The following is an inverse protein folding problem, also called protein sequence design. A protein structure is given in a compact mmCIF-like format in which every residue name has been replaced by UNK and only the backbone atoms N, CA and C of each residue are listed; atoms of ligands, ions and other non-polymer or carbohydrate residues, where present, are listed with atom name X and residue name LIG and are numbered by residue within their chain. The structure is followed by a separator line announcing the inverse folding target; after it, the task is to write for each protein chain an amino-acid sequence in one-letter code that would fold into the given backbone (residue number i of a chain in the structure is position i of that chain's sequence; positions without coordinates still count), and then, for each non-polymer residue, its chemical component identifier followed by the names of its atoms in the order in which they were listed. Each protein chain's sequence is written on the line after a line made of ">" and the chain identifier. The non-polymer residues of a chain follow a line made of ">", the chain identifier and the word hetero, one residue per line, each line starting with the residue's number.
data_IF_731753693026
#
_entry.id   IF_731753693026
#
_cell.length_a   1.000
_cell.length_b   1.000
_cell.length_c   1.000
_cell.angle_alpha   90.00
_cell.angle_beta   90.00
_cell.angle_gamma   90.00
#
_symmetry.space_group_name_H-M   'P 1'
#
loop_
_entity.id
_entity.type
_entity.pdbx_description
1 polymer ?
#
# COMPACT_ATOMS: atom_id res chain seq x y z
N UNK A 1 1.16 15.66 -1.48
CA UNK A 1 1.41 14.43 -1.15
C UNK A 1 2.44 13.67 -1.52
N UNK A 2 3.33 13.21 -0.50
CA UNK A 2 4.60 12.13 -1.03
C UNK A 2 4.21 11.08 -0.96
N UNK A 3 4.49 9.72 -1.50
CA UNK A 3 4.36 8.48 -1.35
C UNK A 3 5.39 8.11 -1.73
N UNK A 4 6.27 6.90 -1.14
CA UNK A 4 7.46 5.99 -1.99
C UNK A 4 6.96 4.69 -1.40
N UNK A 5 7.20 4.05 -2.32
CA UNK A 5 6.68 2.49 -2.43
C UNK A 5 7.63 1.67 -3.53
N UNK A 6 7.50 0.41 -3.56
CA UNK A 6 8.10 -0.47 -4.52
C UNK A 6 6.76 -1.45 -4.94
N UNK A 7 7.23 -1.49 -6.79
CA UNK A 7 5.87 -2.35 -7.10
C UNK A 7 6.10 -4.28 -7.33
N UNK A 8 7.32 -4.35 -6.35
CA UNK A 8 7.41 -5.62 -5.68
C UNK A 8 8.65 -6.28 -5.14
N UNK A 9 9.07 -7.09 -4.64
CA UNK A 9 10.19 -7.75 -3.53
C UNK A 9 11.10 -7.39 -4.32
N UNK A 10 12.31 -7.46 -3.70
CA UNK A 10 14.11 -7.15 -4.81
C UNK A 10 14.58 -8.60 -5.60
N UNK A 11 14.98 -7.97 -6.79
CA UNK A 11 15.67 -9.02 -6.79
C UNK A 11 16.78 -10.08 -6.34
N UNK A 12 17.05 -11.30 -6.27
CA UNK A 12 17.29 -12.38 -5.20
C UNK A 12 18.78 -11.85 -4.86
N UNK A 13 19.35 -11.55 -6.82
CA UNK A 13 20.58 -10.94 -7.03
C UNK A 13 21.45 -9.70 -7.01
N UNK A 14 20.40 -9.36 -6.77
CA UNK A 14 20.59 -7.72 -6.33
C UNK A 14 20.15 -7.06 -5.14
N UNK A 15 19.63 -7.22 -4.28
CA UNK A 15 19.47 -7.17 -2.88
C UNK A 15 18.72 -7.94 -1.75
N UNK A 16 17.90 -7.49 -1.07
CA UNK A 16 18.00 -8.66 0.40
C UNK A 16 16.48 -8.36 0.36
N UNK A 17 15.31 -9.32 0.84
CA UNK A 17 14.16 -9.13 1.13
C UNK A 17 14.21 -8.83 2.81
N UNK A 18 15.06 -9.04 3.75
CA UNK A 18 15.43 -8.55 4.96
C UNK A 18 15.19 -9.96 5.86
N UNK A 19 14.04 -10.09 6.38
CA UNK A 19 13.72 -11.02 7.28
C UNK A 19 12.47 -11.78 6.90
N UNK A 20 12.06 -10.95 5.20
CA UNK A 20 10.72 -11.80 5.15
C UNK A 20 11.16 -13.25 3.69
N UNK A 21 9.92 -14.05 3.83
CA UNK A 21 10.29 -15.29 2.92
C UNK A 21 10.38 -14.72 1.65
N UNK A 22 11.02 -14.98 0.60
CA UNK A 22 10.44 -14.76 -1.06
C UNK A 22 11.28 -13.66 -1.48
N UNK A 23 11.28 -13.45 -2.53
CA UNK A 23 11.57 -12.43 -3.77
C UNK A 23 11.29 -12.00 -4.77
N UNK A 24 11.08 -10.97 -5.37
CA UNK A 24 10.32 -10.66 -6.52
C UNK A 24 9.92 -12.20 -7.28
N UNK A 25 9.07 -11.85 -7.55
CA UNK A 25 8.36 -13.31 -8.59
C UNK A 25 7.67 -14.29 -7.70
N UNK A 26 7.75 -13.91 -6.17
CA UNK A 26 7.13 -15.43 -5.46
C UNK A 26 5.88 -14.35 -4.97
N UNK A 27 5.22 -15.04 -4.27
CA UNK A 27 3.07 -15.08 -3.70
C UNK A 27 3.80 -15.14 -1.82
N UNK A 28 5.63 -15.50 -1.60
CA UNK A 28 5.88 -15.04 -0.35
C UNK A 28 5.96 -13.25 0.00
N UNK A 29 5.65 -13.15 1.28
CA UNK A 29 5.57 -11.87 2.30
C UNK A 29 6.70 -11.12 1.86
N UNK A 30 8.49 -11.10 1.27
CA UNK A 30 9.53 -10.49 0.25
C UNK A 30 9.05 -10.14 -0.99
N UNK A 31 8.35 -11.28 -1.71
CA UNK A 31 8.16 -10.72 -3.13
C UNK A 31 6.92 -9.83 -2.85
N UNK A 32 6.13 -9.78 -1.98
CA UNK A 32 4.50 -8.77 -1.95
C UNK A 32 4.83 -7.72 -0.90
N UNK A 33 5.50 -7.63 -0.22
CA UNK A 33 5.62 -6.58 1.01
C UNK A 33 5.97 -5.66 0.67
N UNK A 34 6.18 -4.23 0.44
CA UNK A 34 6.78 -3.55 -0.17
C UNK A 34 7.14 -2.24 1.24
N UNK A 35 8.06 -1.57 1.37
CA UNK A 35 8.05 -0.18 2.52
C UNK A 35 6.98 0.75 1.17
N UNK A 36 6.13 1.36 2.48
CA UNK A 36 5.26 2.33 2.37
C UNK A 36 6.01 3.59 3.39
N UNK A 37 6.01 4.56 2.84
CA UNK A 37 6.08 6.24 3.11
C UNK A 37 5.36 6.98 2.62
N UNK A 38 4.46 7.74 3.70
CA UNK A 38 3.78 8.92 3.33
C UNK A 38 4.10 10.04 4.21
N UNK A 39 4.25 11.15 3.15
CA UNK A 39 4.59 12.60 3.88
C UNK A 39 3.55 13.44 3.23
N UNK A 40 2.76 14.26 3.84
CA UNK A 40 2.10 15.36 3.61
C UNK A 40 2.07 16.39 5.00
N UNK A 41 2.57 17.05 4.89
CA UNK A 41 2.64 18.42 5.76
C UNK A 41 1.38 19.13 5.63
N UNK A 42 0.70 20.00 7.13
CA UNK A 42 -0.09 20.52 6.91
C UNK A 42 -1.25 19.83 7.01
N UNK A 43 -1.85 18.04 6.47
CA UNK A 43 -2.85 17.11 6.61
C UNK A 43 -2.34 15.87 7.06
N UNK A 44 -1.20 15.48 7.81
CA UNK A 44 -0.76 14.47 8.41
C UNK A 44 -1.05 14.67 10.12
N UNK A 45 -1.49 13.78 10.56
CA UNK A 45 -1.70 13.96 12.21
C UNK A 45 -0.19 13.88 12.89
N UNK A 46 0.04 15.56 13.51
CA UNK A 46 1.10 15.26 13.72
C UNK A 46 1.52 14.31 15.14
N UNK A 47 0.71 13.35 15.83
CA UNK A 47 0.94 12.59 16.53
C UNK A 47 1.72 11.28 15.98
N UNK A 48 1.66 10.89 14.53
CA UNK A 48 2.07 9.98 14.09
C UNK A 48 3.73 10.23 12.86
N UNK A 49 3.48 11.45 13.04
CA UNK A 49 5.05 11.59 12.00
C UNK A 49 6.08 10.99 12.46
N UNK A 50 7.24 10.66 11.73
CA UNK A 50 7.95 9.84 12.11
C UNK A 50 7.78 8.50 12.80
N UNK A 51 6.51 8.06 12.87
CA UNK A 51 6.06 6.94 13.56
C UNK A 51 5.34 5.59 12.44
N UNK A 52 6.14 5.03 13.12
CA UNK A 52 5.29 3.46 12.29
C UNK A 52 4.24 2.92 12.82
N UNK A 53 2.95 2.42 11.42
CA UNK A 53 1.88 1.62 11.44
C UNK A 53 1.89 0.92 10.98
N UNK A 54 2.20 -0.60 11.96
CA UNK A 54 2.91 -2.18 12.44
C UNK A 54 1.43 -2.79 12.19
N UNK A 55 -0.22 -1.88 11.96
CA UNK A 55 -0.90 -3.04 12.16
C UNK A 55 -1.93 -2.81 10.69
N UNK A 56 -2.36 -1.43 10.08
CA UNK A 56 -2.96 -1.34 8.78
C UNK A 56 -2.24 -2.16 7.82
N UNK A 57 -3.34 -2.93 7.37
CA UNK A 57 -2.86 -3.36 5.97
C UNK A 57 -3.31 -2.69 4.42
N UNK A 58 -2.79 -2.33 3.62
CA UNK A 58 -2.80 -2.02 2.51
C UNK A 58 -2.58 -2.62 1.35
N UNK A 59 -3.02 -2.15 0.05
CA UNK A 59 -2.05 -2.47 -1.24
C UNK A 59 -2.17 -1.52 -1.88
N UNK A 60 -1.57 -1.48 -3.19
CA UNK A 60 -1.44 -0.44 -4.12
C UNK A 60 -3.01 -0.15 -4.90
N UNK A 61 -3.36 -0.81 -5.06
CA UNK A 61 -4.98 -0.77 -5.18
C UNK A 61 -5.65 -0.27 -4.36
N UNK A 62 -5.47 0.46 -3.01
CA UNK A 62 -6.40 1.12 -2.35
C UNK A 62 -5.80 2.98 -2.57
N UNK A 63 -4.84 3.16 -3.63
CA UNK A 63 -3.95 4.19 -3.65
C UNK A 63 -5.19 4.98 -5.11
N UNK A 64 -5.58 4.32 -5.75
CA UNK A 64 -6.87 5.22 -6.40
C UNK A 64 -7.61 6.07 -5.81
N UNK A 65 -8.54 5.47 -5.10
CA UNK A 65 -9.42 5.88 -3.87
C UNK A 65 -9.01 7.07 -3.21
N UNK A 66 -8.02 7.01 -2.85
CA UNK A 66 -7.22 8.14 -2.23
C UNK A 66 -7.03 9.29 -2.82
N UNK A 67 -6.31 8.97 -3.72
CA UNK A 67 -6.19 9.92 -4.92
C UNK A 67 -7.06 10.90 -5.41
N UNK A 68 -7.83 10.07 -5.87
CA UNK A 68 -9.14 11.13 -6.33
C UNK A 68 -9.85 11.97 -5.20
N UNK A 69 -9.84 11.39 -3.97
CA UNK A 69 -10.84 12.54 -2.68
C UNK A 69 -9.52 13.12 -2.46
N UNK A 70 -7.48 12.90 -2.75
CA UNK A 70 -7.06 14.33 -2.49
C UNK A 70 -7.48 15.48 -3.94
N UNK A 71 -7.32 14.68 -4.67
CA UNK A 71 -7.38 15.70 -5.93
C UNK A 71 -8.91 16.42 -6.43
N UNK A 72 -9.53 16.07 -5.76
CA UNK A 72 -11.33 16.17 -5.64
C UNK A 72 -12.09 15.81 -6.72
N UNK A 73 -11.39 14.75 -7.76
CA UNK A 73 -11.89 13.91 -9.12
C UNK A 73 -12.79 12.45 -8.08
N UNK A 74 -13.34 12.75 -9.04
CA UNK A 74 -14.76 11.49 -8.59
C UNK A 74 -14.80 10.39 -9.29
N UNK A 75 -14.95 9.09 -8.34
CA UNK A 75 -14.55 7.78 -8.78
C UNK A 75 -15.87 7.26 -10.05
N UNK A 76 -15.27 6.81 -11.16
CA UNK A 76 -16.30 6.37 -12.68
C UNK A 76 -17.15 5.73 -11.57
N UNK A 77 -18.57 5.68 -11.89
CA UNK A 77 -19.47 5.44 -11.15
C UNK A 77 -19.37 3.23 -12.23
N UNK A 78 -18.80 3.67 -13.50
CA UNK A 78 -18.88 2.34 -14.35
C UNK A 78 -17.96 1.66 -14.19
N UNK A 79 -16.97 2.17 -12.84
CA UNK A 79 -15.48 0.77 -12.29
C UNK A 79 -15.83 0.34 -11.18
N UNK A 80 -16.10 -1.07 -10.74
CA UNK A 80 -15.61 -1.73 -9.43
C UNK A 80 -14.26 -1.50 -9.25
N UNK A 81 -14.16 -0.58 -7.96
CA UNK A 81 -12.57 -1.12 -7.53
C UNK A 81 -12.41 -1.53 -6.45
N UNK A 82 -11.22 -2.61 -6.79
CA UNK A 82 -10.95 -3.64 -5.78
C UNK A 82 -10.22 -3.18 -4.47
N UNK A 83 -9.72 -1.69 -4.54
CA UNK A 83 -9.28 -0.90 -3.16
C UNK A 83 -10.18 -0.73 -2.31
N UNK A 84 -9.97 0.10 -1.19
CA UNK A 84 -10.51 0.50 0.01
C UNK A 84 -10.19 2.27 0.02
N UNK A 85 -11.38 2.98 0.47
CA UNK A 85 -10.80 4.55 0.60
C UNK A 85 -9.52 4.49 2.12
N UNK A 86 -8.28 4.26 2.12
CA UNK A 86 -7.13 4.20 3.09
C UNK A 86 -6.84 5.53 3.56
N UNK A 87 -7.31 6.95 3.31
CA UNK A 87 -6.24 7.93 3.24
C UNK A 87 -6.56 8.30 4.86
N UNK A 88 -7.34 7.76 5.91
CA UNK A 88 -6.80 8.30 7.14
C UNK A 88 -5.59 7.46 7.40
N UNK A 89 -5.52 6.22 7.51
CA UNK A 89 -4.27 5.49 7.45
C UNK A 89 -2.75 6.45 6.58
N UNK A 90 -3.27 6.63 5.86
CA UNK A 90 -2.05 7.16 4.76
C UNK A 90 -1.77 8.45 5.71
N UNK A 91 -2.86 9.28 6.12
CA UNK A 91 -2.48 10.39 6.97
C UNK A 91 -2.38 10.39 8.16
N UNK A 92 -2.04 9.16 8.93
CA UNK A 92 -2.05 8.70 9.99
C UNK A 92 -3.22 9.51 11.11
N UNK A 93 -4.68 9.51 10.33
CA UNK A 93 -5.57 9.95 11.56
C UNK A 93 -5.87 8.85 12.35
N UNK A 94 -6.03 7.55 11.75
CA UNK A 94 -6.16 6.12 12.22
C UNK A 94 -5.36 5.08 12.06
N UNK A 95 -5.26 4.22 12.67
CA UNK A 95 -4.95 2.90 12.39
C UNK A 95 -6.53 2.00 11.70
N UNK A 96 -6.53 1.89 10.34
CA UNK A 96 -7.50 1.77 9.60
C UNK A 96 -7.39 0.10 9.44
N UNK A 97 -8.60 -0.49 9.41
CA UNK A 97 -8.82 -2.02 9.32
C UNK A 97 -9.92 -2.19 7.88
N UNK A 98 -8.70 -2.93 7.30
CA UNK A 98 -9.84 -2.84 5.84
C UNK A 98 -11.02 -4.08 5.89
N UNK A 99 -11.54 -3.72 4.84
CA UNK A 99 -12.87 -4.79 5.45
C UNK A 99 -13.27 -5.87 4.36
N UNK A 100 -12.40 -5.67 3.09
CA UNK A 100 -12.50 -6.69 2.34
C UNK A 100 -10.49 -7.37 2.18
N UNK A 101 -10.65 -8.96 1.91
CA UNK A 101 -9.23 -9.17 1.92
C UNK A 101 -8.98 -8.77 0.81
N UNK A 102 -7.41 -9.07 0.82
CA UNK A 102 -6.34 -8.68 -0.66
C UNK A 102 -6.33 -9.98 -1.53
N UNK A 103 -6.54 -10.38 -2.76
CA UNK A 103 -5.76 -11.73 -2.99
C UNK A 103 -4.87 -11.26 -4.38
N UNK A 104 -3.97 -12.05 -4.13
CA UNK A 104 -2.82 -12.75 -5.10
C UNK A 104 -2.74 -13.64 -6.29
N UNK A 105 -2.89 -13.65 -7.29
CA UNK A 105 -2.70 -14.91 -8.35
C UNK A 105 -1.51 -14.66 -9.41
N UNK A 106 -0.99 -15.78 -8.84
CA UNK A 106 0.27 -15.51 -10.21
C UNK A 106 0.01 -16.87 -11.03
N UNK A 107 -0.80 -17.10 -12.04
CA UNK A 107 -0.74 -18.08 -12.81
C UNK A 107 0.67 -19.27 -12.93
N UNK A 108 0.43 -20.13 -13.15
CA UNK A 108 1.57 -21.43 -13.22
C UNK A 108 2.46 -20.69 -14.49
N UNK A 109 3.06 -20.44 -14.28
CA UNK A 109 4.60 -19.69 -15.25
C UNK A 109 4.29 -20.65 -16.55
N UNK A 110 3.89 -19.97 -17.59
CA UNK A 110 4.09 -20.28 -19.57
C UNK A 110 5.56 -20.40 -19.45
#
# INVERSE_FOLDING_TARGET
>A
MIIFTSDNGSDKDVNTAGLLRGYKTNLYEGGVREPFISWWPGKMSKKKVGTKNTKTVMAAIDLPLAFMEISGATPDENVDYDGEMMLDAITGKKQQKRSKPIFWIRPPDR
#
